data_IF_153884722530
#
_entry.id   IF_153884722530
#
_cell.length_a   1.000
_cell.length_b   1.000
_cell.length_c   1.000
_cell.angle_alpha   90.00
_cell.angle_beta   90.00
_cell.angle_gamma   90.00
#
_symmetry.space_group_name_H-M   'P 1'
#
loop_
_entity.id
_entity.type
_entity.pdbx_description
1 polymer ?
#
# COMPACT_ATOMS: atom_id res chain seq x y z
N UNK A 1 -17.02 17.02 -12.00
CA UNK A 1 -16.52 16.36 -10.48
C UNK A 1 -15.23 16.10 -10.06
N UNK A 2 -15.23 16.84 -8.87
CA UNK A 2 -14.19 17.57 -7.95
C UNK A 2 -13.04 15.90 -8.06
N UNK A 3 -11.86 16.63 -8.38
CA UNK A 3 -11.15 15.18 -8.64
C UNK A 3 -10.89 14.57 -7.27
N UNK A 4 -10.95 15.34 -6.09
CA UNK A 4 -10.92 14.61 -4.65
C UNK A 4 -11.76 14.18 -4.43
N UNK A 5 -12.74 14.29 -5.09
CA UNK A 5 -14.46 13.26 -4.65
C UNK A 5 -14.34 11.96 -5.24
N UNK A 6 -13.59 11.97 -6.44
CA UNK A 6 -13.31 11.15 -7.11
C UNK A 6 -12.54 10.23 -6.49
N UNK A 7 -11.09 10.55 -6.57
CA UNK A 7 -10.34 10.07 -5.60
C UNK A 7 -10.62 9.28 -3.69
N UNK A 8 -11.72 10.30 -2.63
CA UNK A 8 -12.57 9.62 -2.03
C UNK A 8 -13.12 8.83 -2.15
N UNK A 9 -14.04 8.58 -3.63
CA UNK A 9 -14.91 7.32 -3.71
C UNK A 9 -13.85 6.54 -3.81
N UNK A 10 -12.82 6.54 -4.73
CA UNK A 10 -11.80 5.24 -5.00
C UNK A 10 -11.58 4.79 -3.77
N UNK A 11 -10.84 5.59 -2.45
CA UNK A 11 -10.67 5.32 -1.70
C UNK A 11 -11.14 4.25 -0.67
N UNK A 12 -13.07 4.96 -0.84
CA UNK A 12 -13.94 3.82 0.43
C UNK A 12 -13.89 2.56 -0.26
N UNK A 13 -13.85 2.48 -2.03
CA UNK A 13 -13.94 0.94 -2.20
C UNK A 13 -12.89 0.06 -2.28
N UNK A 14 -11.92 0.75 -2.29
CA UNK A 14 -10.51 -0.09 -1.95
C UNK A 14 -10.40 -0.17 -0.25
N UNK A 15 -11.20 -0.03 0.72
CA UNK A 15 -10.84 0.11 1.54
C UNK A 15 -11.72 -1.01 2.28
N UNK A 16 -13.06 -0.67 1.64
CA UNK A 16 -14.43 -2.00 1.34
C UNK A 16 -13.64 -3.89 0.80
N UNK A 17 -12.82 -3.47 0.06
CA UNK A 17 -12.01 -4.48 0.11
C UNK A 17 -12.40 -4.90 -1.73
N UNK A 18 -12.88 -4.35 -2.33
CA UNK A 18 -13.71 -3.86 -3.69
C UNK A 18 -12.39 -3.80 -5.15
N UNK A 19 -11.44 -5.29 -5.02
CA UNK A 19 -10.69 -5.14 -5.72
C UNK A 19 -11.20 -5.61 -6.95
N UNK A 20 -11.41 -4.67 -7.85
CA UNK A 20 -11.88 -4.94 -9.42
C UNK A 20 -10.53 -5.21 -10.43
N UNK A 21 -10.36 -5.84 -11.77
CA UNK A 21 -9.32 -5.41 -12.63
C UNK A 21 -8.25 -4.34 -12.50
N UNK A 22 -9.84 -3.23 -12.38
CA UNK A 22 -9.47 -2.00 -12.72
C UNK A 22 -8.77 -1.24 -11.62
N UNK A 23 -9.21 -1.86 -10.74
CA UNK A 23 -8.56 -1.26 -9.47
C UNK A 23 -7.57 -1.84 -8.69
N UNK A 24 -7.31 -3.05 -9.36
CA UNK A 24 -6.50 -4.02 -8.20
C UNK A 24 -5.59 -4.44 -9.29
N UNK A 25 -4.82 -3.81 -10.44
CA UNK A 25 -3.81 -4.28 -11.45
C UNK A 25 -2.24 -3.87 -10.40
N UNK A 26 -1.77 -5.50 -10.30
CA UNK A 26 -0.38 -5.15 -10.19
C UNK A 26 0.57 -4.77 -11.23
N UNK A 27 1.60 -4.03 -10.71
CA UNK A 27 2.42 -3.08 -11.05
C UNK A 27 3.46 -4.19 -11.61
N UNK A 28 4.04 -4.24 -12.77
CA UNK A 28 4.79 -5.14 -12.89
C UNK A 28 6.27 -5.32 -12.78
N UNK A 29 6.72 -6.76 -12.51
CA UNK A 29 8.26 -6.59 -11.61
C UNK A 29 7.79 -6.54 -10.38
N UNK A 30 6.67 -6.32 -9.76
CA UNK A 30 6.19 -6.73 -8.43
C UNK A 30 5.79 -7.98 -7.60
N UNK A 31 5.55 -8.68 -8.18
CA UNK A 31 4.30 -9.98 -8.15
C UNK A 31 5.50 -10.78 -7.27
N UNK A 32 6.23 -11.40 -7.92
CA UNK A 32 7.52 -12.37 -7.39
C UNK A 32 8.03 -11.53 -5.67
N UNK A 33 8.01 -10.55 -5.71
CA UNK A 33 7.84 -9.97 -3.76
C UNK A 33 6.71 -9.71 -2.84
N UNK A 34 6.91 -8.46 -2.48
CA UNK A 34 5.65 -7.80 -2.24
C UNK A 34 4.82 -7.01 -2.96
N UNK A 35 3.64 -7.56 -3.76
CA UNK A 35 3.41 -6.67 -4.65
C UNK A 35 2.59 -5.18 -4.57
N UNK A 36 3.10 -4.67 -5.28
CA UNK A 36 2.21 -3.50 -5.47
C UNK A 36 0.92 -3.27 -6.88
N UNK A 37 -0.02 -2.77 -6.20
CA UNK A 37 -0.70 -2.26 -7.12
C UNK A 37 -1.56 -0.70 -7.66
N UNK A 38 -2.15 -0.86 -8.97
CA UNK A 38 -2.23 0.46 -8.87
C UNK A 38 -3.92 0.42 -9.25
N UNK A 39 -4.78 0.92 -8.64
CA UNK A 39 -5.52 1.65 -9.27
C UNK A 39 -6.05 2.60 -10.28
N UNK A 40 -7.02 2.54 -11.03
CA UNK A 40 -7.13 3.30 -11.80
C UNK A 40 -8.67 4.31 -11.24
N UNK A 41 -8.31 5.90 -11.78
CA UNK A 41 -9.72 6.50 -10.84
C UNK A 41 -10.10 7.81 -12.68
N UNK A 42 -11.04 8.05 -12.75
CA UNK A 42 -11.37 9.60 -13.63
C UNK A 42 -10.05 10.40 -13.56
N UNK A 43 -10.28 11.18 -14.76
CA UNK A 43 -9.70 12.35 -15.46
C UNK A 43 -8.25 11.79 -14.98
N UNK A 44 -7.86 10.89 -15.51
CA UNK A 44 -5.94 9.93 -15.97
C UNK A 44 -5.42 9.87 -14.42
N UNK A 45 -6.20 10.49 -13.27
CA UNK A 45 -5.65 9.65 -12.10
C UNK A 45 -5.38 8.36 -11.93
N UNK A 46 -4.25 7.96 -10.96
CA UNK A 46 -4.08 6.37 -10.66
C UNK A 46 -3.84 7.03 -8.90
N UNK A 47 -4.37 5.98 -8.09
CA UNK A 47 -3.64 5.36 -6.81
C UNK A 47 -2.50 4.13 -6.81
N UNK A 48 -1.80 4.62 -6.49
CA UNK A 48 -0.54 3.19 -6.27
C UNK A 48 -0.37 3.04 -4.79
N UNK A 49 -0.57 1.51 -4.33
CA UNK A 49 -0.94 0.95 -2.90
C UNK A 49 -0.53 -0.66 -3.03
N UNK A 50 -0.62 -0.71 -1.35
CA UNK A 50 -0.02 -1.95 -1.45
C UNK A 50 -0.89 -2.37 -0.21
N UNK A 51 -1.03 -3.73 -0.21
CA UNK A 51 -1.76 -4.09 0.97
C UNK A 51 -0.38 -4.90 2.16
N UNK A 52 -0.59 -3.77 3.36
CA UNK A 52 0.65 -4.25 4.24
C UNK A 52 -0.09 -5.13 5.78
N UNK A 53 0.84 -4.86 6.40
CA UNK A 53 -0.30 -5.65 8.18
C UNK A 53 0.12 -4.66 8.91
N UNK A 54 -0.43 -4.42 9.59
CA UNK A 54 -0.06 -3.59 11.43
C UNK A 54 -0.58 -4.15 12.11
N UNK A 55 0.03 -4.16 13.20
CA UNK A 55 -0.39 -4.80 14.46
C UNK A 55 -1.70 -4.11 15.44
N UNK A 56 -2.46 -4.66 15.88
CA UNK A 56 -3.58 -3.94 16.64
C UNK A 56 -3.12 -3.02 17.26
N UNK A 57 -3.28 -2.27 18.67
CA UNK A 57 -3.22 -1.49 19.85
C UNK A 57 -2.40 -2.58 21.21
N UNK A 58 -3.12 -4.04 21.22
CA UNK A 58 -2.98 -4.68 21.80
C UNK A 58 -2.10 -5.48 21.36
N UNK A 59 -1.28 -5.41 20.46
CA UNK A 59 -0.50 -7.05 19.69
C UNK A 59 -1.08 -8.23 20.13
N UNK A 60 -2.72 -8.50 19.94
CA UNK A 60 -2.94 -9.34 19.87
C UNK A 60 -3.46 -10.01 18.66
N UNK A 61 -3.74 -9.06 17.61
CA UNK A 61 -4.04 -9.43 15.92
C UNK A 61 -3.24 -8.51 14.91
N UNK A 62 -2.87 -8.76 13.86
CA UNK A 62 -2.49 -8.52 13.03
C UNK A 62 -3.20 -8.13 11.81
N UNK A 63 -3.69 -6.79 11.63
CA UNK A 63 -4.99 -6.49 10.13
C UNK A 63 -3.87 -6.45 8.69
N UNK A 64 -4.28 -6.77 7.87
CA UNK A 64 -4.56 -6.59 6.64
C UNK A 64 -5.27 -5.06 6.58
N UNK A 65 -3.83 -4.33 5.75
CA UNK A 65 -4.52 -2.53 5.39
C UNK A 65 -4.35 -2.36 4.00
N UNK A 66 -5.40 -1.24 3.23
CA UNK A 66 -4.67 -0.61 2.49
C UNK A 66 -3.56 0.75 2.52
N UNK A 67 -2.30 -0.22 2.49
CA UNK A 67 -1.64 1.59 2.24
C UNK A 67 -1.41 2.34 1.18
N UNK A 68 -1.92 3.74 1.21
CA UNK A 68 -1.44 4.45 -0.22
C UNK A 68 -0.03 4.94 -0.54
N UNK A 69 0.43 4.27 -1.22
CA UNK A 69 2.07 5.42 -1.31
C UNK A 69 1.89 6.23 -2.23
N UNK A 70 1.38 6.72 -3.35
CA UNK A 70 0.99 7.64 -4.00
C UNK A 70 0.02 8.10 -4.77
N UNK A 71 -0.43 9.01 -4.87
CA UNK A 71 -1.91 9.42 -5.63
C UNK A 71 -1.42 10.60 -6.61
N UNK A 72 -1.17 10.49 -8.07
CA UNK A 72 -1.19 11.38 -9.08
C UNK A 72 -1.56 10.76 -10.37
N UNK A 73 -1.25 11.94 -11.32
CA UNK A 73 -1.36 11.33 -12.49
C UNK A 73 -0.85 10.77 -13.75
N UNK A 74 -1.53 10.16 -13.70
CA UNK A 74 -0.54 8.51 -14.43
C UNK A 74 0.76 9.30 -15.43
N UNK A 75 0.56 10.35 -16.06
CA UNK A 75 1.81 10.73 -17.04
C UNK A 75 2.97 11.04 -15.46
N UNK A 76 3.05 11.14 -14.19
CA UNK A 76 3.63 11.63 -13.20
C UNK A 76 4.19 10.12 -12.44
N UNK A 77 4.02 9.06 -12.95
CA UNK A 77 3.94 7.93 -12.40
C UNK A 77 5.08 7.45 -12.84
N UNK A 78 6.51 7.11 -11.97
CA UNK A 78 7.26 6.13 -12.67
C UNK A 78 6.96 5.07 -12.29
N UNK A 79 6.63 4.39 -13.60
CA UNK A 79 6.29 2.51 -12.51
C UNK A 79 7.44 1.89 -12.74
N UNK A 80 8.71 2.35 -13.10
CA UNK A 80 9.94 1.58 -13.46
C UNK A 80 10.57 1.34 -12.22
N UNK A 81 9.95 2.38 -11.16
CA UNK A 81 10.46 2.80 -9.61
C UNK A 81 9.94 1.80 -8.74
N UNK A 82 8.73 1.71 -8.86
CA UNK A 82 8.09 0.73 -7.76
C UNK A 82 8.68 -0.99 -7.14
N UNK A 83 9.27 -1.57 -8.37
CA UNK A 83 9.65 -2.92 -8.62
C UNK A 83 10.82 -2.61 -7.50
N UNK A 84 11.94 -1.73 -7.34
CA UNK A 84 12.60 -1.14 -6.58
C UNK A 84 12.01 -1.38 -5.14
N UNK A 85 10.94 -0.39 -5.06
CA UNK A 85 10.23 -0.35 -3.65
C UNK A 85 9.55 -1.60 -3.23
N UNK A 86 9.32 -3.02 -4.23
CA UNK A 86 8.89 -3.41 -4.02
C UNK A 86 9.89 -4.80 -3.26
N UNK A 87 11.31 -4.40 -3.86
CA UNK A 87 12.41 -4.87 -3.24
C UNK A 87 12.59 -5.02 -2.30
N UNK A 88 12.75 -4.00 -1.45
CA UNK A 88 13.45 -3.42 -0.33
C UNK A 88 11.98 -3.74 0.78
N UNK A 89 10.81 -3.71 0.17
CA UNK A 89 9.41 -4.22 1.22
C UNK A 89 10.18 -6.20 1.56
N UNK A 90 10.58 -6.66 0.71
CA UNK A 90 11.07 -7.94 0.71
C UNK A 90 12.20 -8.29 1.64
N UNK A 91 12.86 -7.58 2.45
CA UNK A 91 13.76 -7.19 2.92
C UNK A 91 13.66 -7.32 4.58
N UNK A 92 12.41 -7.99 5.01
CA UNK A 92 11.75 -8.08 6.68
C UNK A 92 12.20 -9.50 6.54
N UNK A 93 12.75 -9.94 7.83
CA UNK A 93 12.86 -11.34 8.70
C UNK A 93 11.37 -12.21 8.52
N UNK A 94 11.46 -13.36 8.01
CA UNK A 94 10.35 -13.93 7.92
C UNK A 94 9.30 -13.77 6.29
N UNK A 95 10.11 -13.19 5.32
CA UNK A 95 9.46 -13.00 4.28
C UNK A 95 8.60 -13.69 3.73
N UNK A 96 8.28 -15.09 3.44
CA UNK A 96 7.63 -15.76 3.22
C UNK A 96 6.11 -15.82 4.04
N UNK A 97 5.77 -16.04 5.37
CA UNK A 97 4.77 -15.89 5.86
C UNK A 97 4.05 -14.48 5.94
N UNK A 98 4.85 -13.47 6.00
CA UNK A 98 4.65 -12.10 6.10
C UNK A 98 3.92 -11.78 4.48
N UNK A 99 4.64 -12.53 3.48
CA UNK A 99 4.16 -11.43 1.93
C UNK A 99 3.06 -12.81 1.95
N UNK A 100 2.69 -13.94 2.23
CA UNK A 100 1.74 -14.92 2.64
C UNK A 100 0.46 -14.34 3.02
N UNK A 101 0.56 -13.50 4.35
CA UNK A 101 -0.42 -12.74 5.00
C UNK A 101 -0.82 -11.47 4.52
N UNK A 102 0.23 -10.61 3.75
CA UNK A 102 -0.24 -9.80 2.69
C UNK A 102 -0.37 -10.14 1.26
N UNK A 103 -0.94 -11.20 0.89
CA UNK A 103 -1.77 -11.88 -0.34
C UNK A 103 -3.18 -12.72 0.45
N UNK A 104 -3.12 -12.91 1.34
CA UNK A 104 -4.51 -14.01 1.67
C UNK A 104 -5.40 -12.96 1.33
N UNK A 105 -6.55 -13.93 0.86
CA UNK A 105 -7.88 -13.57 0.47
C UNK A 105 -8.68 -13.95 0.93
N UNK A 106 -9.79 -13.91 1.86
CA UNK A 106 -11.07 -14.74 2.30
C UNK A 106 -11.80 -14.71 0.66
N UNK A 107 -11.66 -15.52 0.16
CA UNK A 107 -12.94 -15.77 -1.15
C UNK A 107 -14.10 -15.71 -0.41
N UNK A 108 -15.06 -14.99 -1.11
CA UNK A 108 -16.91 -15.54 -0.76
C UNK A 108 -17.01 -16.88 -1.64
N UNK A 109 -17.59 -17.38 -1.80
CA UNK A 109 -18.32 -18.51 -2.64
C UNK A 109 -18.86 -18.30 -3.60
N UNK A 110 -18.95 -17.12 -4.02
CA UNK A 110 -19.75 -16.40 -5.31
C UNK A 110 -18.74 -16.38 -6.14
N UNK A 111 -17.93 -16.67 -7.71
CA UNK A 111 -17.10 -16.53 -8.42
C UNK A 111 -17.00 -15.05 -8.99
N UNK A 112 -18.54 -14.50 -8.49
CA UNK A 112 -18.89 -12.58 -9.08
C UNK A 112 -17.99 -12.15 -8.28
N UNK A 113 -18.43 -12.08 -6.82
CA UNK A 113 -17.82 -10.89 -5.81
C UNK A 113 -16.65 -10.60 -5.64
N UNK A 114 -15.93 -9.19 -6.18
CA UNK A 114 -15.02 -8.34 -6.34
C UNK A 114 -14.69 -8.08 -4.61
N UNK A 115 -15.31 -8.23 -3.96
CA UNK A 115 -14.91 -7.90 -2.71
C UNK A 115 -14.55 -8.77 -1.90
N UNK A 116 -13.31 -8.85 -1.15
CA UNK A 116 -12.76 -9.59 -0.59
C UNK A 116 -12.54 -9.03 0.89
N UNK A 117 -12.93 -9.62 1.70
CA UNK A 117 -12.94 -8.84 3.77
C UNK A 117 -12.00 -9.63 3.94
N UNK A 118 -11.08 -8.43 4.81
CA UNK A 118 -9.94 -7.90 5.21
C UNK A 118 -9.62 -9.55 6.16
N UNK A 119 -8.35 -10.10 6.56
CA UNK A 119 -8.14 -11.28 7.62
C UNK A 119 -7.65 -10.60 8.60
N UNK A 120 -7.75 -10.92 9.67
CA UNK A 120 -6.97 -11.10 11.09
C UNK A 120 -5.85 -12.22 11.08
N UNK A 121 -4.97 -11.89 11.59
CA UNK A 121 -3.65 -13.34 12.25
C UNK A 121 -3.85 -13.06 13.75
N UNK A 122 -3.49 -14.44 14.21
CA UNK A 122 -2.54 -13.87 15.50
C UNK A 122 -1.17 -13.31 15.34
N UNK A 123 -1.17 -11.91 16.37
CA UNK A 123 0.16 -11.22 16.14
C UNK A 123 0.97 -12.35 16.35
N UNK A 124 2.17 -11.82 15.39
CA UNK A 124 3.73 -12.28 15.42
C UNK A 124 4.41 -11.30 15.08
N UNK A 125 5.32 -10.93 16.36
CA UNK A 125 6.63 -9.78 16.39
C UNK A 125 7.45 -9.76 15.51
N UNK A 126 7.61 -11.02 14.91
CA UNK A 126 8.85 -11.46 14.30
C UNK A 126 8.53 -11.03 12.60
N UNK A 127 7.19 -10.45 12.46
CA UNK A 127 6.94 -10.38 10.92
C UNK A 127 6.99 -8.71 10.74
N UNK A 128 7.73 -8.20 11.90
CA UNK A 128 7.49 -6.33 12.45
C UNK A 128 8.99 -6.05 12.72
N UNK A 129 9.74 -6.81 13.13
CA UNK A 129 11.19 -6.74 13.21
C UNK A 129 11.75 -6.19 11.78
N UNK A 130 12.39 -4.73 11.46
CA UNK A 130 13.24 -4.73 9.78
C UNK A 130 14.49 -4.85 10.59
N UNK A 131 15.36 -6.02 9.22
CA UNK A 131 16.49 -5.84 9.47
C UNK A 131 16.99 -4.94 8.44
N UNK A 132 17.97 -4.02 8.90
CA UNK A 132 18.35 -3.12 8.29
C UNK A 132 18.65 -3.64 6.52
N UNK A 133 18.17 -3.07 5.76
CA UNK A 133 18.23 -3.26 4.46
C UNK A 133 19.47 -3.89 4.25
N UNK A 134 20.30 -4.68 3.26
CA UNK A 134 21.57 -4.77 2.80
C UNK A 134 22.43 -3.74 2.13
N UNK A 135 22.68 -3.04 2.24
CA UNK A 135 23.58 -1.92 1.48
C UNK A 135 24.82 -2.53 0.92
N UNK A 136 23.87 -3.09 -0.35
CA UNK A 136 24.92 -3.61 -1.31
C UNK A 136 24.08 -4.24 -2.42
N UNK A 137 24.05 -3.78 -3.59
CA UNK A 137 25.73 -3.34 -4.46
C UNK A 137 24.82 -1.97 -5.12
N UNK A 138 24.67 -0.94 -5.13
CA UNK A 138 24.17 -0.20 -5.84
C UNK A 138 24.88 0.26 -6.98
N UNK A 139 24.93 -0.03 -7.92
CA UNK A 139 25.83 0.09 -9.40
C UNK A 139 25.73 1.38 -9.91
N UNK A 140 24.70 1.90 -9.97
CA UNK A 140 25.15 3.28 -10.67
C UNK A 140 23.48 4.42 -9.81
N UNK A 141 23.64 5.95 -10.42
CA UNK A 141 23.35 6.78 -10.00
C UNK A 141 21.66 7.03 -9.64
N UNK A 142 21.10 6.31 -10.72
CA UNK A 142 19.79 5.73 -10.73
C UNK A 142 19.37 5.01 -9.73
N UNK A 143 19.92 3.85 -9.33
CA UNK A 143 19.64 2.90 -8.13
C UNK A 143 20.09 3.19 -6.88
N UNK A 144 20.77 4.44 -6.52
CA UNK A 144 21.06 5.16 -5.08
C UNK A 144 19.55 6.04 -5.52
N UNK A 145 19.32 6.85 -6.41
CA UNK A 145 18.05 7.87 -5.59
C UNK A 145 17.13 7.07 -5.50
N UNK A 146 16.43 5.93 -6.25
CA UNK A 146 15.65 5.01 -6.14
C UNK A 146 15.72 4.25 -4.73
N UNK A 147 17.05 3.43 -4.04
CA UNK A 147 16.87 3.57 -3.09
C UNK A 147 16.56 4.39 -1.83
N UNK A 148 17.20 5.67 -2.13
CA UNK A 148 17.14 6.83 -0.68
C UNK A 148 15.37 7.25 -1.03
N UNK A 149 14.93 7.60 -2.26
CA UNK A 149 13.26 7.29 -2.51
C UNK A 149 12.40 6.37 -1.76
N UNK A 150 12.77 5.19 -2.17
CA UNK A 150 12.46 4.07 -1.57
C UNK A 150 12.40 3.94 0.17
N UNK A 151 13.47 3.97 0.17
CA UNK A 151 13.68 4.03 2.24
C UNK A 151 12.88 5.18 2.59
N UNK A 152 12.62 6.29 2.14
CA UNK A 152 12.05 7.55 2.44
C UNK A 152 10.63 6.63 2.69
N UNK A 153 9.93 6.45 1.67
CA UNK A 153 8.67 5.89 1.28
C UNK A 153 8.19 4.59 2.19
N UNK A 154 9.58 3.68 2.49
CA UNK A 154 9.00 2.85 3.74
C UNK A 154 9.31 3.26 5.13
N UNK A 155 10.25 3.95 5.36
CA UNK A 155 10.49 4.60 6.67
C UNK A 155 9.74 5.72 7.59
N UNK A 156 9.00 6.04 6.58
CA UNK A 156 7.74 6.73 7.11
C UNK A 156 6.86 6.44 8.06
N UNK A 157 7.33 5.45 8.50
CA UNK A 157 6.14 5.13 9.88
C UNK A 157 5.40 5.66 10.61
N UNK A 158 4.65 6.84 9.78
CA UNK A 158 3.96 7.83 10.41
C UNK A 158 3.29 7.61 8.98
N UNK A 159 1.94 6.61 8.94
CA UNK A 159 1.03 7.06 8.00
C UNK A 159 -0.30 7.22 8.70
N UNK A 160 -1.04 8.02 8.47
CA UNK A 160 -1.95 8.30 9.04
C UNK A 160 -3.27 7.83 8.89
N UNK A 161 -4.23 7.11 9.51
CA UNK A 161 -5.65 6.59 9.62
C UNK A 161 -6.28 7.40 8.53
N UNK A 162 -6.65 7.13 7.04
CA UNK A 162 -7.84 7.99 6.09
C UNK A 162 -9.17 8.15 7.12
N UNK A 163 -9.17 9.00 7.93
CA UNK A 163 -10.42 9.09 8.58
C UNK A 163 -11.20 10.18 7.84
N UNK A 164 -12.54 10.08 8.10
CA UNK A 164 -13.30 11.49 7.94
C UNK A 164 -12.53 12.54 8.77
N UNK A 165 -12.07 12.58 9.84
CA UNK A 165 -11.38 13.54 10.29
C UNK A 165 -10.32 14.10 8.65
N UNK A 166 -9.16 12.97 8.87
CA UNK A 166 -8.52 13.35 7.64
C UNK A 166 -8.56 14.37 6.70
N UNK A 167 -9.94 13.61 5.74
CA UNK A 167 -10.90 14.20 4.99
C UNK A 167 -11.12 15.35 5.05
N UNK A 168 -12.01 15.91 6.20
CA UNK A 168 -12.33 17.17 6.34
C UNK A 168 -11.12 18.10 6.55
N UNK A 169 -10.31 17.54 6.84
CA UNK A 169 -8.84 18.50 7.09
C UNK A 169 -8.45 19.16 5.94
N UNK A 170 -8.26 18.18 4.70
CA UNK A 170 -7.91 18.33 3.32
C UNK A 170 -8.84 18.76 2.61
N UNK A 171 -9.97 18.69 2.93
CA UNK A 171 -10.98 19.84 2.37
C UNK A 171 -10.58 21.66 3.35
N UNK A 172 -10.78 21.56 4.46
CA UNK A 172 -10.19 22.93 4.97
C UNK A 172 -9.00 23.48 4.41
N UNK A 173 -8.25 22.74 3.65
CA UNK A 173 -6.95 22.92 3.16
C UNK A 173 -5.87 22.94 4.33
N UNK A 174 -5.94 22.51 5.06
CA UNK A 174 -4.78 22.17 6.52
C UNK A 174 -3.60 21.32 5.40
N UNK A 175 -2.60 22.02 5.41
CA UNK A 175 -1.14 21.61 4.94
C UNK A 175 -1.15 20.33 5.39
N UNK A 176 -1.05 19.17 4.84
CA UNK A 176 -0.61 17.98 5.76
C UNK A 176 0.17 17.59 4.14
N UNK A 177 1.16 17.06 4.69
CA UNK A 177 2.55 16.67 3.67
C UNK A 177 2.77 15.17 4.37
N UNK A 178 1.78 14.25 3.96
CA UNK A 178 2.30 12.32 4.99
C UNK A 178 1.58 11.47 4.19
N UNK A 179 2.28 10.05 3.72
CA UNK A 179 1.15 9.46 3.35
C UNK A 179 0.38 8.80 4.60
N UNK A 180 -0.93 8.14 3.87
CA UNK A 180 -1.94 7.49 5.02
C UNK A 180 -2.38 5.98 4.29
N UNK A 181 -2.80 5.10 5.69
CA UNK A 181 -3.07 3.69 5.76
C UNK A 181 -4.49 3.58 5.79
N UNK A 182 -5.40 2.79 4.98
CA UNK A 182 -6.92 2.88 5.53
C UNK A 182 -7.16 1.57 6.72
N UNK A 183 -7.87 1.50 7.37
CA UNK A 183 -7.99 0.07 8.07
C UNK A 183 -9.50 -0.35 7.66
N UNK A 184 -8.97 -1.45 6.99
CA UNK A 184 -10.33 -2.36 6.29
C UNK A 184 -11.16 -2.53 7.44
N UNK A 185 -12.59 -2.10 6.55
CA UNK A 185 -14.07 -2.22 7.47
C UNK A 185 -14.50 -3.99 7.33
#
# INVERSE_FOLDING_TARGET
QNALNITWKKIRELSAGQFTPDNHTPITGTTDKIPIYRARLSNDLRIIYQIDLIPDSSSTYDHQVVKILVIDARAHIDYGFWPHVSSLLCHRPSRDPYRERCLYRLSKSSESDYNILPVKFLHDVTLFTHDPAPLSILSNAVEIKYAEEANAIIGLERYLPASKALYNSIIANVELNLPFVLECV
#
